data_IF_197266649042
#
_entry.id   IF_197266649042
#
_cell.length_a   1.000
_cell.length_b   1.000
_cell.length_c   1.000
_cell.angle_alpha   90.00
_cell.angle_beta   90.00
_cell.angle_gamma   90.00
#
_symmetry.space_group_name_H-M   'P 1'
#
loop_
_entity.id
_entity.type
_entity.pdbx_description
1 polymer ?
#
# COMPACT_ATOMS: atom_id res chain seq x y z
N UNK A 1 -12.61 -48.53 3.79
CA UNK A 1 -11.86 -46.82 3.52
C UNK A 1 -11.01 -46.97 3.35
N UNK A 2 -10.59 -46.56 2.09
CA UNK A 2 -9.06 -46.69 1.26
C UNK A 2 -8.50 -45.22 2.12
N UNK A 3 -7.47 -45.34 3.11
CA UNK A 3 -6.41 -44.17 3.14
C UNK A 3 -5.36 -43.38 2.37
N UNK A 4 -5.69 -42.78 2.10
CA UNK A 4 -5.07 -42.32 1.05
C UNK A 4 -3.40 -42.01 1.59
N UNK A 5 -2.52 -42.25 1.35
CA UNK A 5 -0.94 -42.26 2.05
C UNK A 5 -0.02 -41.28 0.84
N UNK A 6 0.71 -40.30 1.89
CA UNK A 6 1.13 -39.37 1.49
C UNK A 6 1.94 -39.44 0.33
N UNK A 7 2.30 -40.78 -0.40
CA UNK A 7 2.92 -41.41 -1.10
C UNK A 7 2.35 -41.65 -2.68
N UNK A 8 1.30 -41.22 -2.33
CA UNK A 8 0.68 -41.49 -3.10
C UNK A 8 0.80 -40.50 -4.86
N UNK A 9 1.49 -40.94 -6.22
CA UNK A 9 1.10 -40.01 -7.05
C UNK A 9 0.55 -39.19 -7.14
N UNK A 10 -1.28 -39.18 -7.17
CA UNK A 10 -2.19 -38.41 -6.98
C UNK A 10 -2.21 -37.11 -6.34
N UNK A 11 -1.53 -36.93 -4.94
CA UNK A 11 -1.41 -36.40 -3.54
C UNK A 11 0.02 -35.86 -4.29
N UNK A 12 0.46 -35.99 -4.82
CA UNK A 12 2.13 -35.15 -5.19
C UNK A 12 1.65 -34.52 -6.41
N UNK A 13 1.01 -34.90 -7.41
CA UNK A 13 0.56 -34.14 -8.60
C UNK A 13 -0.45 -32.77 -8.02
N UNK A 14 -1.20 -33.33 -6.82
CA UNK A 14 -2.51 -32.18 -6.47
C UNK A 14 -1.55 -31.17 -5.72
N UNK A 15 -0.58 -31.29 -4.88
CA UNK A 15 0.37 -30.70 -4.65
C UNK A 15 1.40 -29.94 -5.12
N UNK A 16 2.22 -30.49 -5.95
CA UNK A 16 2.94 -29.89 -7.60
C UNK A 16 1.42 -28.90 -7.82
N UNK A 17 0.46 -29.21 -8.38
CA UNK A 17 -0.37 -28.52 -9.22
C UNK A 17 -0.97 -27.24 -8.10
N UNK A 18 -1.32 -27.37 -6.86
CA UNK A 18 -1.19 -26.20 -5.74
C UNK A 18 -0.03 -25.35 -5.97
N UNK A 19 0.91 -25.90 -5.88
CA UNK A 19 2.14 -25.28 -6.50
C UNK A 19 2.55 -24.12 -7.51
N UNK A 20 1.38 -24.86 -8.56
CA UNK A 20 1.85 -24.24 -9.36
C UNK A 20 0.32 -22.87 -10.13
N UNK A 21 -0.33 -22.57 -8.71
CA UNK A 21 -0.81 -21.59 -9.36
C UNK A 21 -0.30 -20.33 -9.30
N UNK A 22 0.05 -19.68 -10.12
CA UNK A 22 1.02 -18.35 -10.67
C UNK A 22 0.85 -17.25 -9.49
N UNK A 23 1.92 -17.10 -9.15
CA UNK A 23 1.50 -15.56 -8.29
C UNK A 23 1.25 -14.84 -8.33
N UNK A 24 0.66 -14.38 -7.58
CA UNK A 24 0.26 -12.49 -7.80
C UNK A 24 1.55 -11.85 -8.75
N UNK A 25 2.70 -11.53 -8.12
CA UNK A 25 3.93 -11.03 -8.53
C UNK A 25 4.00 -11.50 -9.78
N UNK A 26 4.11 -12.80 -10.45
CA UNK A 26 4.24 -13.86 -11.38
C UNK A 26 3.00 -12.90 -12.09
N UNK A 27 2.08 -13.11 -12.21
CA UNK A 27 0.77 -12.88 -13.05
C UNK A 27 0.93 -11.36 -13.28
N UNK A 28 1.22 -10.25 -12.60
CA UNK A 28 1.70 -9.04 -12.78
C UNK A 28 2.55 -8.80 -13.60
N UNK A 29 3.74 -9.57 -13.74
CA UNK A 29 5.10 -9.53 -14.37
C UNK A 29 4.55 -9.76 -16.26
N UNK A 30 3.90 -11.07 -16.11
CA UNK A 30 3.95 -11.37 -17.43
C UNK A 30 2.38 -10.37 -18.21
N UNK A 31 1.59 -10.06 -16.98
CA UNK A 31 1.00 -8.62 -17.86
C UNK A 31 1.62 -7.31 -18.31
N UNK A 32 2.78 -7.30 -17.38
CA UNK A 32 3.75 -6.28 -18.03
C UNK A 32 4.17 -6.16 -19.11
N UNK A 33 4.93 -7.92 -19.13
CA UNK A 33 5.81 -8.16 -20.46
C UNK A 33 4.63 -7.97 -21.82
N UNK A 34 3.90 -8.56 -21.06
CA UNK A 34 2.54 -8.70 -22.41
C UNK A 34 2.23 -7.00 -23.23
N UNK A 35 1.92 -6.28 -22.00
CA UNK A 35 1.97 -4.25 -22.48
C UNK A 35 3.48 -3.87 -23.19
N UNK A 36 4.22 -4.44 -22.26
CA UNK A 36 5.44 -3.80 -22.75
C UNK A 36 5.73 -4.45 -24.79
N UNK A 37 5.60 -5.53 -24.91
CA UNK A 37 5.70 -6.28 -26.33
C UNK A 37 4.76 -5.51 -27.45
N UNK A 38 3.23 -4.81 -26.38
CA UNK A 38 2.18 -3.81 -27.38
C UNK A 38 2.97 -3.09 -27.87
N UNK A 39 3.45 -2.21 -26.93
CA UNK A 39 4.17 -0.94 -26.79
C UNK A 39 5.10 -1.14 -28.00
N UNK A 40 5.81 -1.78 -28.02
CA UNK A 40 6.78 -2.00 -29.36
C UNK A 40 6.17 -2.12 -30.79
N UNK A 41 5.31 -2.10 -30.52
CA UNK A 41 5.15 -2.52 -32.21
C UNK A 41 3.90 -1.75 -32.19
N UNK A 42 2.94 -0.53 -31.60
CA UNK A 42 1.82 0.18 -31.64
C UNK A 42 2.74 1.38 -32.14
N UNK A 43 2.23 2.47 -33.60
CA UNK A 43 2.29 4.06 -33.27
C UNK A 43 1.71 4.51 -32.22
N UNK A 44 2.02 4.91 -31.66
CA UNK A 44 1.57 5.98 -30.51
C UNK A 44 0.35 6.62 -30.57
N UNK A 45 -0.55 6.72 -30.66
CA UNK A 45 -2.11 6.94 -30.85
C UNK A 45 -2.85 7.03 -29.31
N UNK A 46 -2.02 6.96 -27.87
CA UNK A 46 -2.87 6.84 -26.81
C UNK A 46 -1.66 7.69 -25.75
N UNK A 47 -2.02 8.48 -25.24
CA UNK A 47 -1.15 8.69 -23.85
C UNK A 47 -1.74 7.94 -22.88
N UNK A 48 -0.99 6.73 -22.58
CA UNK A 48 -1.45 5.21 -21.88
C UNK A 48 -0.62 5.10 -21.09
N UNK A 49 -0.69 5.78 -19.72
CA UNK A 49 -0.12 5.72 -18.27
C UNK A 49 -0.05 4.13 -18.03
N UNK A 50 0.21 3.28 -18.28
CA UNK A 50 -0.19 2.19 -17.89
C UNK A 50 0.75 1.83 -16.52
N UNK A 51 -0.56 1.42 -15.98
CA UNK A 51 -0.41 1.11 -14.46
C UNK A 51 0.50 0.06 -13.86
N UNK A 52 0.54 -1.11 -14.36
CA UNK A 52 1.35 -1.92 -14.35
C UNK A 52 2.85 -1.98 -14.71
N UNK A 53 3.64 -0.91 -15.50
CA UNK A 53 5.24 -0.16 -15.62
C UNK A 53 5.14 0.63 -14.83
N UNK A 54 4.32 1.85 -14.56
CA UNK A 54 4.31 2.75 -13.39
C UNK A 54 4.60 2.61 -11.55
N UNK A 55 4.20 1.15 -11.69
CA UNK A 55 3.71 0.72 -9.99
C UNK A 55 5.06 0.16 -10.35
N UNK A 56 5.10 -0.57 -11.23
CA UNK A 56 6.77 -1.55 -11.36
C UNK A 56 8.02 0.05 -11.01
N UNK A 57 8.08 0.70 -11.68
CA UNK A 57 9.12 2.34 -11.24
C UNK A 57 9.18 2.33 -10.19
N UNK A 58 7.91 2.23 -9.64
CA UNK A 58 8.05 2.85 -8.03
C UNK A 58 8.25 1.60 -7.25
N UNK A 59 8.89 0.88 -7.56
CA UNK A 59 9.32 -0.84 -6.99
C UNK A 59 8.10 -1.20 -6.30
N UNK A 60 6.84 -1.48 -6.58
CA UNK A 60 5.52 -1.93 -6.41
C UNK A 60 5.77 -3.50 -6.18
N UNK A 61 6.40 -3.88 -7.69
CA UNK A 61 6.82 -5.80 -7.87
C UNK A 61 7.67 -6.14 -7.22
N UNK A 62 9.25 -5.95 -6.84
CA UNK A 62 10.30 -6.25 -5.78
C UNK A 62 9.61 -6.15 -4.26
N UNK A 63 8.40 -5.22 -3.51
CA UNK A 63 8.20 -5.31 -2.72
C UNK A 63 7.22 -6.26 -2.41
N UNK A 64 6.17 -6.81 -3.53
CA UNK A 64 5.33 -7.52 -3.70
C UNK A 64 5.93 -8.95 -3.51
N UNK A 65 7.57 -9.39 -4.17
CA UNK A 65 7.73 -10.56 -4.57
C UNK A 65 8.61 -10.61 -2.96
N UNK A 66 8.98 -9.81 -2.16
CA UNK A 66 9.76 -10.00 -1.29
C UNK A 66 8.99 -10.33 0.20
N UNK A 67 7.32 -9.36 -0.06
CA UNK A 67 6.38 -10.19 1.22
C UNK A 67 6.24 -11.69 0.18
N UNK A 68 5.58 -11.86 -0.57
CA UNK A 68 5.49 -13.71 -0.84
C UNK A 68 6.38 -14.41 -0.32
N UNK A 69 7.88 -14.31 -0.77
CA UNK A 69 8.95 -14.90 -0.24
C UNK A 69 8.90 -15.08 1.23
N UNK A 70 8.69 -13.83 2.20
CA UNK A 70 8.59 -13.94 3.45
C UNK A 70 7.14 -14.78 3.92
N UNK A 71 6.27 -14.49 3.69
CA UNK A 71 5.35 -15.22 3.35
C UNK A 71 4.97 -16.64 3.42
N UNK A 72 5.93 -17.29 2.12
CA UNK A 72 6.04 -18.53 1.57
C UNK A 72 6.93 -19.38 2.73
N UNK A 73 7.78 -18.43 3.53
CA UNK A 73 9.15 -19.21 3.99
C UNK A 73 8.43 -19.29 5.66
N UNK A 74 7.38 -18.43 6.17
CA UNK A 74 7.01 -18.27 7.16
C UNK A 74 5.58 -19.34 7.33
N UNK A 75 4.73 -19.65 6.36
CA UNK A 75 3.96 -20.47 6.34
C UNK A 75 4.66 -22.07 6.07
N UNK A 76 5.90 -22.53 5.32
CA UNK A 76 6.38 -23.52 5.79
C UNK A 76 7.12 -23.62 6.83
N UNK A 77 7.51 -22.70 7.91
CA UNK A 77 7.77 -22.85 9.61
C UNK A 77 6.62 -23.11 9.85
N UNK A 78 5.16 -22.78 9.74
CA UNK A 78 3.86 -22.59 10.42
C UNK A 78 3.59 -24.36 10.50
N UNK A 79 3.73 -24.95 9.01
CA UNK A 79 3.44 -26.08 8.68
C UNK A 79 4.18 -27.35 9.05
N UNK A 80 6.00 -27.08 9.02
CA UNK A 80 6.33 -27.77 10.09
C UNK A 80 6.27 -27.86 11.55
N UNK A 81 5.97 -27.07 11.76
CA UNK A 81 5.69 -26.82 13.37
C UNK A 81 4.73 -27.29 13.92
N UNK A 82 3.49 -27.26 13.23
CA UNK A 82 1.88 -27.73 13.34
C UNK A 82 2.04 -29.64 13.20
N UNK A 83 3.31 -29.89 12.05
CA UNK A 83 3.37 -31.46 12.01
C UNK A 83 4.44 -31.68 13.31
N UNK A 84 5.26 -31.36 14.00
CA UNK A 84 5.41 -31.38 15.06
C UNK A 84 5.03 -31.95 16.68
N UNK A 85 4.00 -31.03 16.39
CA UNK A 85 2.85 -31.36 17.74
C UNK A 85 2.68 -32.63 17.87
N UNK A 86 2.29 -32.98 19.48
CA UNK A 86 0.86 -33.93 19.35
C UNK A 86 -0.38 -33.48 19.14
N UNK A 87 -1.54 -34.48 19.36
CA UNK A 87 -2.62 -34.01 18.87
C UNK A 87 -3.74 -33.48 19.56
N UNK A 88 -3.22 -32.85 20.96
CA UNK A 88 -4.10 -32.20 21.52
C UNK A 88 -3.41 -30.85 21.81
N UNK A 89 -2.21 -30.72 21.80
CA UNK A 89 -1.48 -29.44 21.74
C UNK A 89 -1.71 -28.92 20.20
N UNK A 90 -1.66 -29.75 19.01
CA UNK A 90 -2.01 -29.25 17.43
C UNK A 90 -3.52 -28.38 17.27
N UNK A 91 -4.55 -29.10 18.53
CA UNK A 91 -5.70 -28.66 18.54
C UNK A 91 -6.01 -27.17 19.13
N UNK A 92 -5.45 -26.64 19.91
CA UNK A 92 -4.91 -25.72 20.72
C UNK A 92 -4.49 -24.65 20.11
N UNK A 93 -3.46 -24.92 19.54
CA UNK A 93 -2.95 -24.05 18.60
C UNK A 93 -3.48 -23.49 17.07
N UNK A 94 -4.14 -24.65 16.84
CA UNK A 94 -4.86 -24.27 15.24
C UNK A 94 -6.11 -23.35 15.48
N UNK A 95 -6.61 -23.73 16.76
CA UNK A 95 -8.03 -22.44 16.70
C UNK A 95 -7.10 -21.55 16.71
N UNK A 96 -5.90 -21.06 17.78
CA UNK A 96 -5.52 -19.68 17.61
C UNK A 96 -5.14 -19.43 16.07
N UNK A 97 -4.21 -20.32 16.02
CA UNK A 97 -4.15 -19.49 14.04
C UNK A 97 -5.12 -19.63 13.07
N UNK A 98 -6.71 -19.88 13.15
CA UNK A 98 -7.95 -19.68 12.69
C UNK A 98 -8.37 -18.28 13.05
N UNK A 99 -8.29 -18.76 14.40
CA UNK A 99 -8.94 -17.17 15.52
C UNK A 99 -8.01 -15.70 14.48
N UNK A 100 -6.97 -15.99 14.12
CA UNK A 100 -6.14 -15.08 13.74
C UNK A 100 -5.83 -14.35 12.38
N UNK A 101 -6.19 -15.74 11.06
CA UNK A 101 -6.92 -15.84 9.90
C UNK A 101 -8.22 -15.38 9.67
N UNK A 102 -9.45 -15.35 10.47
CA UNK A 102 -10.55 -15.09 10.66
C UNK A 102 -10.78 -13.22 10.55
N UNK A 103 -9.77 -13.11 11.49
CA UNK A 103 -9.54 -11.33 11.23
C UNK A 103 -9.26 -10.68 10.26
N UNK A 104 -8.19 -11.48 9.02
CA UNK A 104 -7.50 -11.27 8.13
C UNK A 104 -8.71 -10.85 7.34
N UNK A 105 -9.73 -12.09 7.10
CA UNK A 105 -11.02 -12.39 6.63
C UNK A 105 -12.11 -11.50 6.10
N UNK A 106 -12.57 -11.18 7.75
CA UNK A 106 -13.59 -10.35 8.40
C UNK A 106 -13.48 -8.89 7.49
N UNK A 107 -12.29 -8.30 7.24
CA UNK A 107 -12.23 -6.98 6.58
C UNK A 107 -13.25 -7.43 4.96
N UNK A 108 -13.25 -8.21 4.56
CA UNK A 108 -13.76 -8.53 3.36
C UNK A 108 -15.51 -8.35 3.37
N UNK A 109 -15.80 -8.33 4.69
CA UNK A 109 -16.88 -8.59 5.02
C UNK A 109 -17.50 -6.76 5.37
N UNK A 110 -16.90 -6.66 6.27
CA UNK A 110 -17.36 -4.94 7.47
C UNK A 110 -17.63 -3.85 6.14
N UNK A 111 -16.96 -3.51 4.89
CA UNK A 111 -16.45 -3.19 4.05
C UNK A 111 -17.75 -3.09 3.22
N UNK A 112 -18.08 -4.03 2.90
CA UNK A 112 -19.33 -3.86 2.10
C UNK A 112 -20.77 -3.92 2.90
N UNK A 113 -20.27 -3.52 4.44
CA UNK A 113 -21.83 -3.12 4.92
C UNK A 113 -22.04 -1.91 5.04
N UNK A 114 -20.52 -0.68 5.30
CA UNK A 114 -20.89 0.39 5.26
C UNK A 114 -21.05 1.29 3.95
N UNK A 115 -21.19 0.04 2.45
CA UNK A 115 -21.02 1.03 0.92
C UNK A 115 -22.90 0.79 1.03
N UNK A 116 -23.82 -0.40 1.69
CA UNK A 116 -25.19 -0.48 1.49
C UNK A 116 -25.60 -0.07 2.64
N UNK A 117 -24.81 0.63 3.82
CA UNK A 117 -25.90 1.98 4.97
C UNK A 117 -26.53 2.93 4.34
N UNK A 118 -25.81 3.80 3.55
CA UNK A 118 -26.09 5.14 3.26
C UNK A 118 -27.90 5.26 3.30
N UNK A 119 -28.61 5.38 4.10
CA UNK A 119 -30.11 5.28 3.76
C UNK A 119 -30.57 5.71 5.14
N UNK A 120 -31.13 6.89 5.42
CA UNK A 120 -31.71 7.47 6.54
C UNK A 120 -32.34 6.35 7.77
N UNK A 121 -31.78 6.93 8.88
CA UNK A 121 -32.77 6.75 10.07
C UNK A 121 -34.29 6.28 10.52
N UNK A 122 -34.51 5.76 11.60
CA UNK A 122 -35.20 5.37 12.27
C UNK A 122 -34.90 4.53 13.75
N UNK A 123 -35.12 5.64 15.02
CA UNK A 123 -34.64 4.90 15.93
C UNK A 123 -35.58 4.23 16.73
N UNK A 124 -35.57 3.09 17.65
CA UNK A 124 -36.07 2.80 18.81
C UNK A 124 -35.19 1.16 19.55
N UNK A 125 -34.67 1.39 20.54
CA UNK A 125 -33.64 0.29 21.01
C UNK A 125 -34.01 -0.97 21.20
N UNK A 126 -33.05 -1.45 21.65
CA UNK A 126 -32.39 -2.42 23.43
C UNK A 126 -30.87 -2.54 23.52
N UNK A 127 -30.74 -3.30 24.60
CA UNK A 127 -29.18 -3.09 24.70
C UNK A 127 -29.03 -4.39 24.68
N UNK A 128 -27.41 -4.87 24.25
CA UNK A 128 -26.89 -5.96 24.64
C UNK A 128 -25.11 -6.34 23.91
N UNK A 129 -24.45 -5.61 25.02
CA UNK A 129 -23.04 -5.31 25.17
C UNK A 129 -22.62 -6.33 23.68
N UNK A 130 -22.02 -5.61 23.07
CA UNK A 130 -20.20 -5.89 22.48
C UNK A 130 -19.11 -4.59 22.85
N UNK A 131 -18.31 -4.82 22.93
CA UNK A 131 -16.78 -3.96 22.68
C UNK A 131 -16.95 -2.67 21.89
N UNK A 132 -16.75 -1.75 22.41
CA UNK A 132 -16.77 -0.26 21.83
C UNK A 132 -15.49 -0.25 20.69
N UNK A 133 -15.53 -0.24 19.80
CA UNK A 133 -14.41 0.61 18.86
C UNK A 133 -15.69 1.28 18.06
N UNK A 134 -15.79 2.55 18.73
CA UNK A 134 -16.62 3.64 18.18
C UNK A 134 -15.38 4.94 18.21
N UNK A 135 -14.71 5.53 17.49
CA UNK A 135 -14.28 6.26 16.53
C UNK A 135 -15.11 6.50 15.54
N UNK A 136 -15.93 7.59 15.76
CA UNK A 136 -17.07 7.60 14.20
C UNK A 136 -15.90 8.54 13.14
N UNK A 137 -15.34 8.26 11.97
CA UNK A 137 -14.76 8.57 11.47
C UNK A 137 -15.62 9.73 10.94
N UNK A 138 -16.18 11.09 11.58
CA UNK A 138 -16.87 12.24 10.78
C UNK A 138 -16.55 12.19 9.89
N UNK A 139 -17.51 12.30 8.77
CA UNK A 139 -17.64 12.70 7.48
C UNK A 139 -18.28 14.75 7.23
N UNK A 140 -17.02 15.27 7.05
CA UNK A 140 -17.15 16.76 7.44
C UNK A 140 -15.75 16.99 6.51
N UNK A 141 -16.14 17.58 5.45
CA UNK A 141 -15.12 17.73 4.44
C UNK A 141 -13.96 18.50 4.41
N UNK A 142 -12.97 18.78 4.03
CA UNK A 142 -11.82 19.29 3.81
C UNK A 142 -10.64 19.34 4.91
N UNK A 143 -10.62 18.23 5.85
CA UNK A 143 -9.30 17.91 6.64
C UNK A 143 -8.08 16.26 6.24
N UNK A 144 -8.73 15.79 5.19
CA UNK A 144 -8.17 14.41 5.50
C UNK A 144 -7.12 13.94 5.69
N UNK A 145 -6.03 14.73 5.12
CA UNK A 145 -4.51 15.20 4.83
C UNK A 145 -4.25 14.52 6.26
N UNK A 146 -4.06 15.50 7.21
CA UNK A 146 -3.55 15.16 8.51
C UNK A 146 -4.13 14.32 9.26
N UNK A 147 -5.72 14.14 8.99
CA UNK A 147 -5.84 12.84 9.60
C UNK A 147 -5.27 11.38 9.22
N UNK A 148 -5.05 11.38 8.08
CA UNK A 148 -4.81 9.93 7.86
C UNK A 148 -3.72 9.76 8.48
N UNK A 149 -2.65 10.49 7.76
CA UNK A 149 -0.97 10.27 8.85
C UNK A 149 -1.33 10.58 10.02
N UNK A 150 -2.20 10.94 10.84
CA UNK A 150 -1.83 10.71 12.59
C UNK A 150 -2.54 9.29 12.69
N UNK A 151 -3.41 8.86 11.44
CA UNK A 151 -4.27 7.89 12.33
C UNK A 151 -3.03 6.75 11.95
N UNK A 152 -2.63 6.63 10.32
CA UNK A 152 -1.32 6.09 10.29
C UNK A 152 0.02 5.78 11.24
N UNK A 153 0.19 6.73 11.47
CA UNK A 153 1.44 6.96 12.81
C UNK A 153 0.57 6.55 13.86
N UNK A 154 -0.71 6.26 14.43
CA UNK A 154 -0.34 5.81 15.44
C UNK A 154 -0.83 4.27 15.35
N UNK A 155 -1.20 3.43 14.42
CA UNK A 155 -1.52 2.51 14.13
C UNK A 155 0.02 1.51 13.99
N UNK A 156 0.69 2.54 13.98
CA UNK A 156 2.36 1.78 13.37
C UNK A 156 2.94 2.12 14.96
N UNK A 157 2.63 2.93 15.48
CA UNK A 157 3.13 3.28 17.15
C UNK A 157 2.15 1.81 17.79
N UNK A 158 0.82 1.37 17.72
CA UNK A 158 0.42 0.35 18.31
C UNK A 158 0.62 -0.74 17.99
N UNK A 159 0.83 -1.07 16.87
CA UNK A 159 1.48 -1.94 16.15
C UNK A 159 2.96 -2.04 17.19
N UNK A 160 3.85 -1.17 17.64
CA UNK A 160 5.16 -1.68 18.16
C UNK A 160 6.15 -1.40 17.19
N UNK A 161 6.00 -1.43 16.23
CA UNK A 161 7.12 -1.22 15.26
C UNK A 161 7.52 0.10 14.78
N UNK A 162 9.17 0.30 14.87
CA UNK A 162 10.25 1.43 14.63
C UNK A 162 9.63 1.74 12.84
N UNK A 163 8.76 2.01 12.94
CA UNK A 163 8.54 2.26 10.84
C UNK A 163 7.75 3.49 10.65
N UNK A 164 7.75 4.18 10.45
CA UNK A 164 7.55 5.81 10.21
C UNK A 164 6.52 5.72 8.64
N UNK A 165 5.35 6.22 8.36
CA UNK A 165 5.02 6.32 6.82
C UNK A 165 5.04 7.08 6.10
N UNK A 166 6.73 7.76 6.25
CA UNK A 166 7.26 8.90 5.96
C UNK A 166 7.04 8.86 4.04
N UNK A 167 7.84 7.87 3.06
CA UNK A 167 7.31 7.72 1.87
C UNK A 167 6.06 7.77 1.37
N UNK A 168 5.36 7.21 1.46
CA UNK A 168 3.89 6.91 1.68
C UNK A 168 2.98 8.34 2.26
N UNK A 169 3.33 9.29 2.53
CA UNK A 169 2.99 10.44 3.15
C UNK A 169 3.77 11.51 2.17
N UNK A 170 4.47 11.48 1.67
CA UNK A 170 5.74 12.01 0.92
C UNK A 170 4.58 12.03 -0.77
N UNK A 171 4.32 10.59 -0.86
CA UNK A 171 3.76 10.37 -2.40
C UNK A 171 2.30 10.97 -2.02
N UNK A 172 1.65 10.83 -0.81
CA UNK A 172 0.03 11.02 -1.15
C UNK A 172 -0.47 12.66 -1.12
N UNK A 173 0.97 13.34 -0.18
CA UNK A 173 0.94 14.95 -0.31
C UNK A 173 0.86 15.64 -1.79
N UNK A 174 2.28 14.90 -2.58
CA UNK A 174 2.21 15.21 -4.06
C UNK A 174 1.37 14.89 -4.96
N UNK A 175 0.61 13.77 -4.47
CA UNK A 175 -1.06 13.37 -5.11
C UNK A 175 -1.95 14.92 -5.27
N UNK A 176 -2.05 15.29 -4.01
CA UNK A 176 -2.80 16.13 -3.23
C UNK A 176 -2.86 17.71 -3.45
N UNK A 177 -1.14 17.36 -3.68
CA UNK A 177 -1.21 19.56 -3.81
C UNK A 177 -1.00 19.32 -5.45
N UNK A 178 -1.00 18.20 -6.30
CA UNK A 178 -1.00 18.49 -7.92
C UNK A 178 -2.50 18.27 -8.19
N UNK A 179 -3.11 17.91 -7.48
CA UNK A 179 -5.01 18.05 -7.92
C UNK A 179 -5.46 19.57 -7.11
N UNK A 180 -4.46 19.99 -6.49
CA UNK A 180 -5.16 21.27 -5.85
C UNK A 180 -4.60 22.17 -6.83
N UNK A 181 -3.46 22.01 -7.51
CA UNK A 181 -2.90 23.27 -8.60
C UNK A 181 -3.65 22.94 -9.85
N UNK A 182 -3.76 21.90 -10.44
CA UNK A 182 -5.00 22.00 -11.35
C UNK A 182 -6.13 22.65 -11.77
N UNK A 183 -6.90 21.97 -10.31
CA UNK A 183 -7.91 22.72 -9.74
C UNK A 183 -7.59 24.47 -9.59
N UNK A 184 -6.87 24.54 -9.69
CA UNK A 184 -7.00 25.87 -9.33
C UNK A 184 -7.41 27.24 -10.50
N UNK A 185 -8.33 27.69 -10.72
CA UNK A 185 -8.73 28.56 -11.54
C UNK A 185 -7.69 29.41 -12.46
N UNK A 186 -7.50 29.58 -13.86
CA UNK A 186 -6.61 30.45 -14.11
C UNK A 186 -6.92 31.75 -14.17
N UNK A 187 -6.40 32.99 -13.27
CA UNK A 187 -6.86 34.00 -13.20
C UNK A 187 -7.34 34.39 -14.93
N UNK A 188 -7.77 35.11 -15.21
CA UNK A 188 -8.18 35.93 -16.64
C UNK A 188 -6.88 37.06 -16.48
N UNK A 189 -5.88 36.76 -17.53
CA UNK A 189 -4.84 37.62 -17.99
C UNK A 189 -6.17 38.05 -19.43
N UNK A 190 -6.66 39.28 -18.45
CA UNK A 190 -6.74 40.48 -19.55
C UNK A 190 -6.11 41.27 -19.31
N UNK A 191 -5.30 41.68 -20.03
CA UNK A 191 -4.41 42.78 -20.91
C UNK A 191 -4.07 44.53 -19.34
N UNK A 192 -3.05 44.38 -19.06
CA UNK A 192 -2.25 45.86 -20.27
C UNK A 192 -1.22 45.75 -19.96
N UNK A 193 -0.28 46.15 -21.21
CA UNK A 193 0.87 45.86 -21.06
C UNK A 193 1.81 47.43 -20.87
N UNK A 194 3.46 47.18 -20.54
CA UNK A 194 4.26 48.18 -20.54
C UNK A 194 5.49 47.29 -20.05
N UNK A 195 6.02 47.78 -21.44
CA UNK A 195 7.28 48.14 -22.27
C UNK A 195 8.67 47.56 -21.51
N UNK A 196 9.23 46.64 -21.97
CA UNK A 196 10.61 46.36 -22.04
C UNK A 196 11.87 47.73 -21.81
N UNK A 197 12.35 47.54 -20.61
CA UNK A 197 13.98 47.55 -20.69
C UNK A 197 14.67 47.02 -19.60
N UNK A 198 15.88 46.18 -19.86
CA UNK A 198 16.69 45.79 -19.11
C UNK A 198 17.72 47.22 -18.81
N UNK A 199 18.66 47.38 -17.84
CA UNK A 199 20.10 47.48 -17.75
C UNK A 199 20.91 45.96 -17.56
N UNK A 200 22.07 45.80 -17.69
CA UNK A 200 23.14 44.82 -17.63
C UNK A 200 24.08 46.03 -16.08
N UNK A 201 24.87 44.97 -16.07
CA UNK A 201 26.01 45.62 -15.03
C UNK A 201 25.83 45.92 -13.59
N UNK A 202 26.99 44.75 -12.90
CA UNK A 202 27.82 44.94 -12.69
C UNK A 202 28.47 43.78 -11.14
N UNK A 203 29.64 42.95 -11.96
CA UNK A 203 30.44 42.12 -10.77
C UNK A 203 30.76 42.31 -9.21
N UNK A 204 31.12 41.06 -8.82
CA UNK A 204 32.14 40.70 -7.62
C UNK A 204 32.28 41.02 -6.25
N UNK A 205 32.68 39.85 -5.36
CA UNK A 205 33.13 38.73 -5.60
C UNK A 205 33.23 38.74 -3.98
N UNK A 206 33.20 37.16 -3.95
CA UNK A 206 34.14 36.77 -3.23
C UNK A 206 34.02 36.69 -1.50
N UNK A 207 33.87 35.39 -1.15
CA UNK A 207 34.61 35.03 0.46
C UNK A 207 34.58 33.59 0.49
N UNK A 208 34.98 32.29 0.47
CA UNK A 208 35.76 32.09 1.69
C UNK A 208 34.78 31.70 3.03
N UNK A 209 35.03 30.62 3.49
CA UNK A 209 36.09 29.24 3.81
C UNK A 209 34.88 28.30 4.47
N UNK A 210 35.71 26.81 3.98
CA UNK A 210 35.44 25.36 5.20
C UNK A 210 34.19 24.92 5.25
N UNK A 211 33.92 23.86 5.36
CA UNK A 211 34.72 22.47 5.53
C UNK A 211 33.88 21.99 6.95
N UNK A 212 32.77 21.00 7.17
CA UNK A 212 32.48 20.68 7.94
C UNK A 212 32.13 19.16 7.26
N UNK A 213 32.63 17.91 6.99
CA UNK A 213 32.17 16.65 6.73
C UNK A 213 32.05 15.72 8.32
N UNK A 214 30.99 15.30 8.70
CA UNK A 214 30.64 14.38 9.80
C UNK A 214 29.59 13.36 8.91
N UNK A 215 30.34 11.69 9.22
CA UNK A 215 29.71 10.51 8.46
C UNK A 215 28.48 10.40 8.95
N UNK A 216 27.45 9.98 7.78
CA UNK A 216 26.30 9.17 7.82
C UNK A 216 26.66 8.62 6.52
N UNK A 217 27.19 7.32 6.81
CA UNK A 217 27.33 6.32 5.78
C UNK A 217 25.94 5.36 6.09
N UNK A 218 25.10 5.70 4.47
CA UNK A 218 24.03 4.68 4.27
C UNK A 218 23.34 5.76 3.27
N UNK A 219 23.09 5.98 2.08
CA UNK A 219 21.74 6.07 1.06
C UNK A 219 22.75 6.29 -0.42
N UNK A 220 23.72 4.96 -0.65
CA UNK A 220 24.24 5.76 -1.81
C UNK A 220 23.50 5.01 -3.27
N UNK A 221 22.71 4.52 -2.85
CA UNK A 221 21.87 3.76 -4.34
C UNK A 221 20.58 4.70 -4.40
N UNK A 222 19.98 5.47 -3.34
CA UNK A 222 18.85 6.00 -3.40
C UNK A 222 18.93 7.42 -4.26
N UNK A 223 19.89 7.60 -4.67
CA UNK A 223 20.07 9.38 -5.30
C UNK A 223 20.41 9.48 -6.48
N UNK A 224 20.88 8.57 -7.10
CA UNK A 224 20.64 8.18 -8.45
C UNK A 224 19.39 8.02 -9.13
N UNK A 225 18.55 7.05 -8.81
CA UNK A 225 17.18 6.74 -9.12
C UNK A 225 16.28 8.27 -8.96
N UNK A 226 16.47 9.09 -8.05
CA UNK A 226 15.65 10.19 -8.01
C UNK A 226 15.85 11.07 -8.84
N UNK A 227 17.48 11.51 -9.05
CA UNK A 227 17.56 12.52 -10.07
C UNK A 227 17.76 11.95 -11.17
N UNK A 228 17.81 10.84 -12.30
CA UNK A 228 17.73 10.17 -13.58
C UNK A 228 15.75 10.21 -13.75
N UNK A 229 15.15 9.74 -12.39
CA UNK A 229 13.42 10.58 -13.16
C UNK A 229 12.94 11.71 -13.05
N UNK A 230 13.64 12.86 -12.53
CA UNK A 230 13.49 14.26 -12.55
C UNK A 230 14.02 14.73 -13.93
N UNK A 231 14.92 14.33 -14.51
CA UNK A 231 15.46 14.32 -15.81
C UNK A 231 14.31 13.43 -16.74
N UNK A 232 14.08 12.10 -17.02
CA UNK A 232 13.31 11.83 -17.94
C UNK A 232 11.77 12.75 -17.82
N UNK A 233 11.23 12.86 -16.96
CA UNK A 233 10.14 13.48 -16.40
C UNK A 233 10.34 15.11 -17.17
N UNK A 234 11.07 15.60 -16.64
CA UNK A 234 11.06 16.96 -17.51
C UNK A 234 11.53 17.12 -19.50
N UNK A 235 12.00 15.56 -19.95
CA UNK A 235 12.49 15.95 -21.51
C UNK A 235 11.14 15.38 -22.06
N UNK A 236 9.51 15.02 -21.28
CA UNK A 236 8.26 14.70 -21.73
C UNK A 236 7.58 15.44 -21.76
N UNK A 237 7.74 16.60 -21.40
CA UNK A 237 6.93 17.69 -20.82
C UNK A 237 7.11 18.87 -22.01
N UNK A 238 8.26 18.63 -22.41
CA UNK A 238 8.71 20.05 -23.43
C UNK A 238 7.69 20.30 -24.17
N UNK A 239 6.16 20.30 -24.60
CA UNK A 239 5.63 20.40 -25.49
C UNK A 239 3.76 20.49 -25.23
N UNK A 240 3.72 19.45 -23.81
CA UNK A 240 1.89 19.62 -23.22
C UNK A 240 1.40 20.47 -22.77
N UNK A 241 0.32 20.78 -22.29
CA UNK A 241 -0.84 21.44 -21.61
C UNK A 241 -0.45 20.82 -20.47
N UNK A 242 0.18 21.00 -18.98
CA UNK A 242 -0.42 20.54 -17.86
C UNK A 242 -1.67 20.11 -17.49
N UNK A 243 -2.73 21.53 -17.66
CA UNK A 243 -3.76 20.61 -17.86
C UNK A 243 -4.60 20.77 -18.68
N UNK A 244 -3.76 19.57 -19.52
CA UNK A 244 -4.53 18.40 -20.67
C UNK A 244 -5.50 17.66 -19.96
N UNK A 245 -6.47 17.07 -20.62
CA UNK A 245 -7.60 16.03 -20.11
C UNK A 245 -5.63 14.29 -20.37
N UNK A 246 -4.91 14.13 -21.05
CA UNK A 246 -4.65 13.65 -21.13
C UNK A 246 -3.39 13.17 -20.07
N UNK A 247 -2.80 14.39 -19.81
CA UNK A 247 -1.70 15.15 -19.05
C UNK A 247 -2.55 14.23 -17.52
N UNK A 248 -3.92 15.00 -17.14
CA UNK A 248 -4.56 15.31 -16.19
C UNK A 248 -4.63 13.37 -16.00
N UNK A 249 -5.09 12.72 -16.44
CA UNK A 249 -5.43 11.01 -16.77
C UNK A 249 -3.68 10.71 -16.41
N UNK A 250 -2.67 10.39 -17.07
CA UNK A 250 -1.27 10.42 -16.65
C UNK A 250 -0.50 10.62 -15.30
N UNK A 251 -0.93 11.75 -15.08
CA UNK A 251 -0.33 12.19 -13.50
C UNK A 251 -1.24 11.28 -12.73
N UNK A 252 -2.77 10.97 -12.79
CA UNK A 252 -3.50 9.93 -12.35
C UNK A 252 -3.31 8.93 -11.77
N UNK A 253 -3.24 7.80 -12.90
CA UNK A 253 -2.29 7.16 -12.92
C UNK A 253 -1.45 6.76 -12.43
N UNK A 254 -0.38 7.55 -12.77
CA UNK A 254 1.15 7.57 -11.85
C UNK A 254 1.02 7.70 -10.13
N UNK A 255 0.14 9.11 -10.41
CA UNK A 255 0.18 8.93 -8.35
C UNK A 255 -0.83 8.10 -7.58
N UNK A 256 -1.49 7.38 -8.33
CA UNK A 256 -1.97 5.78 -7.60
C UNK A 256 -1.01 4.78 -7.56
N UNK A 257 -0.26 4.81 -8.71
CA UNK A 257 0.49 3.69 -8.77
C UNK A 257 1.86 3.74 -7.83
N UNK A 258 2.28 5.00 -7.66
CA UNK A 258 3.37 5.42 -6.44
C UNK A 258 3.04 5.02 -5.65
N UNK A 259 1.42 5.63 -4.62
CA UNK A 259 0.81 5.71 -3.82
C UNK A 259 0.49 3.92 -2.97
N UNK A 260 -0.04 2.95 -3.99
CA UNK A 260 0.15 2.06 -4.16
C UNK A 260 1.47 1.01 -3.57
N UNK A 261 2.73 1.24 -4.51
CA UNK A 261 3.90 1.05 -4.63
C UNK A 261 4.17 1.11 -2.77
N UNK A 262 4.14 2.39 -2.60
CA UNK A 262 4.74 3.33 -1.14
C UNK A 262 3.89 2.11 -0.03
N UNK A 263 1.84 1.99 -0.22
CA UNK A 263 1.52 1.48 0.66
C UNK A 263 1.93 0.03 1.42
N UNK A 264 2.23 -0.79 -0.01
CA UNK A 264 2.81 -2.55 -0.16
C UNK A 264 4.45 -2.26 0.66
N UNK A 265 5.30 -1.21 0.39
CA UNK A 265 6.80 -0.73 0.93
C UNK A 265 6.13 -1.00 2.52
N UNK A 266 5.18 -0.06 3.10
CA UNK A 266 5.23 0.32 4.37
C UNK A 266 4.98 -1.36 4.93
N UNK A 267 4.23 -2.49 4.32
CA UNK A 267 3.41 -3.32 4.68
C UNK A 267 4.54 -4.49 5.17
N UNK A 268 5.68 -4.40 3.96
CA UNK A 268 6.42 -5.11 3.04
C UNK A 268 7.52 -5.04 5.17
N UNK A 269 7.91 -3.25 5.07
CA UNK A 269 8.39 -2.94 6.43
C UNK A 269 8.00 -3.55 7.75
N UNK A 270 6.89 -3.20 7.53
CA UNK A 270 6.03 -4.26 8.86
C UNK A 270 6.00 -5.88 8.96
N UNK A 271 6.32 -6.44 7.80
CA UNK A 271 6.75 -7.78 7.82
C UNK A 271 7.88 -7.93 8.25
N UNK A 272 8.49 -7.36 8.06
CA UNK A 272 10.33 -7.49 8.53
C UNK A 272 10.26 -7.86 9.92
N UNK A 273 9.44 -6.49 10.21
CA UNK A 273 10.00 -5.86 11.93
C UNK A 273 8.73 -6.94 12.76
N UNK A 274 8.18 -7.36 12.09
CA UNK A 274 7.28 -8.83 12.96
C UNK A 274 7.75 -9.88 13.16
N UNK A 275 8.48 -9.83 12.06
CA UNK A 275 9.72 -11.69 12.07
C UNK A 275 11.30 -11.23 12.64
N UNK A 276 11.84 -9.89 12.95
CA UNK A 276 13.16 -9.70 13.32
C UNK A 276 13.12 -8.97 14.84
N UNK A 277 12.28 -8.33 14.81
CA UNK A 277 11.48 -7.37 16.13
C UNK A 277 11.92 -8.05 17.17
N UNK A 278 12.73 -7.52 18.24
CA UNK A 278 13.10 -8.73 19.38
C UNK A 278 11.89 -8.47 20.61
N UNK A 279 11.37 -7.34 20.41
CA UNK A 279 10.53 -6.28 21.17
C UNK A 279 9.39 -6.74 21.01
N UNK A 280 8.37 -8.01 20.92
CA UNK A 280 6.76 -7.47 20.14
C UNK A 280 6.09 -7.95 21.67
N UNK A 281 5.65 -5.89 22.15
CA UNK A 281 4.83 -6.51 23.00
C UNK A 281 3.34 -6.68 23.12
N UNK A 282 2.75 -6.52 21.94
CA UNK A 282 1.35 -7.00 21.61
C UNK A 282 0.89 -8.48 21.29
N UNK A 283 0.08 -9.24 22.18
CA UNK A 283 -0.69 -10.19 21.25
C UNK A 283 -0.75 -10.58 19.75
N UNK A 284 -0.68 -11.72 19.18
CA UNK A 284 -0.94 -11.38 17.31
C UNK A 284 -2.41 -11.27 17.05
N UNK A 285 -3.35 -11.59 17.87
CA UNK A 285 -4.74 -11.03 17.87
C UNK A 285 -4.56 -9.32 17.75
N UNK A 286 -4.20 -8.60 18.32
CA UNK A 286 -4.18 -7.17 18.31
C UNK A 286 -3.31 -6.81 17.21
N UNK A 287 -2.11 -7.36 16.84
CA UNK A 287 -1.55 -6.83 15.74
C UNK A 287 -2.45 -7.34 14.60
N UNK A 288 -3.17 -8.61 14.59
CA UNK A 288 -4.21 -8.26 12.99
C UNK A 288 -5.14 -7.73 12.93
N UNK A 289 -5.79 -7.06 14.36
CA UNK A 289 -6.45 -6.06 14.06
C UNK A 289 -5.80 -4.67 13.35
N UNK A 290 -4.50 -4.62 14.53
CA UNK A 290 -4.08 -2.90 13.49
C UNK A 290 -4.03 -3.16 12.27
N UNK A 291 -2.94 -4.14 12.02
CA UNK A 291 -2.98 -4.53 10.72
C UNK A 291 -4.10 -4.37 9.62
N UNK A 292 -5.20 -5.16 10.19
CA UNK A 292 -6.41 -4.82 9.29
C UNK A 292 -6.94 -3.16 9.06
N UNK A 293 -6.84 -2.90 9.98
CA UNK A 293 -7.19 -0.85 10.25
C UNK A 293 -6.01 -0.56 9.20
N UNK A 294 -4.96 -0.60 9.37
CA UNK A 294 -3.65 0.09 8.76
C UNK A 294 -4.03 -0.08 7.28
N UNK A 295 -4.15 -1.04 6.68
CA UNK A 295 -4.48 -1.28 5.67
C UNK A 295 -5.81 -1.18 5.02
N UNK A 296 -6.92 -1.20 5.78
CA UNK A 296 -7.95 -0.23 5.45
C UNK A 296 -7.90 1.09 6.01
N UNK A 297 -7.10 1.93 5.82
CA UNK A 297 -6.79 3.46 5.94
C UNK A 297 -6.00 3.48 4.89
N UNK A 298 -5.05 2.51 4.28
CA UNK A 298 -4.15 2.77 2.96
C UNK A 298 -5.24 2.84 1.75
N UNK A 299 -6.59 1.73 1.85
CA UNK A 299 -7.31 1.28 1.10
C UNK A 299 -8.75 2.87 0.83
N UNK A 300 -8.93 3.13 1.46
CA UNK A 300 -9.32 4.55 1.63
C UNK A 300 -9.14 5.79 1.19
N UNK A 301 -7.68 5.83 1.84
CA UNK A 301 -6.99 7.15 1.27
C UNK A 301 -6.73 6.81 -0.64
N UNK A 302 -6.63 5.73 -0.94
CA UNK A 302 -6.47 5.76 -2.81
C UNK A 302 -8.16 5.67 -3.03
N UNK A 303 -8.98 5.26 -2.54
CA UNK A 303 -10.03 5.23 -2.94
C UNK A 303 -10.58 7.12 -3.15
N UNK A 304 -10.27 7.72 -2.31
CA UNK A 304 -10.14 9.39 -1.82
C UNK A 304 -9.60 10.02 -2.85
N UNK A 305 -8.13 9.79 -3.14
CA UNK A 305 -7.22 9.90 -4.19
C UNK A 305 -8.21 9.47 -5.61
N UNK A 306 -8.50 8.63 -5.93
CA UNK A 306 -8.91 7.76 -7.53
C UNK A 306 -10.12 8.76 -7.53
N UNK A 307 -11.06 9.33 -6.34
CA UNK A 307 -12.34 10.10 -7.13
C UNK A 307 -11.95 11.38 -7.17
N UNK A 308 -10.79 11.93 -6.44
CA UNK A 308 -10.31 13.26 -6.83
C UNK A 308 -9.86 13.58 -7.88
N UNK A 309 -9.21 12.51 -8.67
CA UNK A 309 -8.34 12.31 -10.17
C UNK A 309 -9.74 12.49 -10.91
N UNK A 310 -10.82 11.44 -10.47
CA UNK A 310 -12.05 11.57 -11.42
C UNK A 310 -12.49 12.73 -11.77
N UNK A 311 -13.26 13.43 -10.89
CA UNK A 311 -13.71 14.61 -10.35
C UNK A 311 -12.82 16.12 -10.84
N UNK A 312 -11.12 15.99 -11.01
CA UNK A 312 -10.35 16.69 -11.77
C UNK A 312 -10.33 16.26 -12.95
N UNK A 313 -11.07 14.82 -13.59
CA UNK A 313 -10.42 15.12 -15.16
C UNK A 313 -11.70 15.47 -15.56
N UNK A 314 -13.45 15.14 -14.74
CA UNK A 314 -14.39 15.84 -14.73
C UNK A 314 -14.47 17.25 -15.62
N UNK A 315 -13.82 17.85 -14.49
CA UNK A 315 -13.77 19.28 -14.34
C UNK A 315 -12.93 20.16 -15.71
N UNK A 316 -11.35 19.36 -15.57
CA UNK A 316 -10.72 20.05 -17.06
C UNK A 316 -10.89 19.43 -18.31
N UNK A 317 -11.78 18.37 -18.29
CA UNK A 317 -12.27 17.74 -19.33
C UNK A 317 -14.31 18.44 -19.79
N UNK A 318 -14.33 18.98 -18.87
CA UNK A 318 -15.98 19.59 -19.21
C UNK A 318 -16.43 20.08 -20.60
N UNK A 319 -15.45 20.23 -21.68
CA UNK A 319 -15.20 20.39 -22.95
C UNK A 319 -15.25 19.50 -24.31
N UNK A 320 -14.52 18.56 -23.52
CA UNK A 320 -14.93 17.35 -24.07
C UNK A 320 -16.02 16.39 -24.31
N UNK A 321 -16.05 15.56 -25.39
CA UNK A 321 -17.67 14.69 -25.63
C UNK A 321 -17.78 13.43 -24.20
N UNK A 322 -18.50 13.32 -23.89
CA UNK A 322 -18.75 12.07 -22.54
C UNK A 322 -18.09 10.62 -23.56
N UNK A 323 -18.60 10.51 -24.33
CA UNK A 323 -17.70 9.62 -24.96
C UNK A 323 -16.06 8.75 -25.48
N UNK A 324 -15.26 10.52 -25.09
CA UNK A 324 -13.59 10.39 -24.90
C UNK A 324 -13.77 10.75 -23.59
N UNK A 325 -14.18 11.01 -22.85
CA UNK A 325 -13.90 11.51 -21.07
C UNK A 325 -14.43 10.34 -20.03
N UNK A 326 -15.55 9.41 -20.38
CA UNK A 326 -16.21 8.25 -19.50
C UNK A 326 -15.04 7.07 -19.79
N UNK A 327 -14.33 6.95 -20.33
CA UNK A 327 -13.13 5.79 -20.44
C UNK A 327 -12.32 6.40 -19.91
N UNK A 328 -11.33 7.55 -19.45
CA UNK A 328 -10.32 8.04 -18.95
C UNK A 328 -10.87 7.94 -17.33
N UNK A 329 -12.12 8.15 -16.85
CA UNK A 329 -12.99 8.63 -15.75
C UNK A 329 -12.73 6.68 -15.54
N UNK A 330 -13.42 5.84 -15.83
CA UNK A 330 -13.98 4.64 -15.59
C UNK A 330 -12.61 4.18 -15.73
N UNK A 331 -11.23 4.28 -16.13
CA UNK A 331 -9.88 4.03 -16.25
C UNK A 331 -8.80 4.59 -14.64
N UNK A 332 -9.33 5.80 -15.16
CA UNK A 332 -8.85 6.32 -13.16
C UNK A 332 -9.66 5.36 -12.02
N UNK A 333 -10.80 5.00 -12.08
CA UNK A 333 -11.79 4.42 -11.01
C UNK A 333 -11.00 3.00 -11.11
N UNK A 334 -11.31 2.44 -12.03
CA UNK A 334 -10.37 1.16 -12.04
C UNK A 334 -9.10 0.85 -11.63
N UNK A 335 -7.93 1.37 -12.29
CA UNK A 335 -6.90 1.66 -11.34
C UNK A 335 -6.62 1.72 -9.95
N UNK A 336 -7.77 2.80 -9.35
CA UNK A 336 -8.27 2.93 -7.95
C UNK A 336 -8.49 1.49 -7.56
N UNK A 337 -9.37 0.83 -7.85
CA UNK A 337 -9.90 -0.69 -7.95
C UNK A 337 -9.02 -1.64 -7.52
N UNK A 338 -7.87 -1.54 -8.83
CA UNK A 338 -6.95 -2.27 -8.93
C UNK A 338 -6.04 -2.05 -7.37
N UNK A 339 -5.30 -0.98 -7.49
CA UNK A 339 -4.30 -0.27 -6.06
C UNK A 339 -5.19 -1.46 -5.23
N UNK A 340 -6.08 -1.11 -4.93
CA UNK A 340 -7.00 -1.45 -3.02
C UNK A 340 -6.88 -3.16 -3.10
N UNK A 341 -7.01 -3.83 -4.58
CA UNK A 341 -6.98 -5.15 -3.99
C UNK A 341 -5.19 -5.17 -4.20
N UNK A 342 -4.08 -4.40 -5.11
CA UNK A 342 -3.27 -4.81 -4.28
C UNK A 342 -2.26 -4.73 -2.76
N UNK A 343 -3.19 -3.98 -2.37
CA UNK A 343 -2.67 -3.66 -0.78
C UNK A 343 -3.47 -4.35 0.20
N UNK A 344 -4.67 -5.16 -0.31
CA UNK A 344 -4.90 -6.17 0.51
C UNK A 344 -4.68 -7.58 0.23
N UNK A 345 -3.90 -7.57 -1.25
CA UNK A 345 -3.43 -8.97 -1.19
C UNK A 345 -2.24 -9.09 -0.73
N UNK A 346 -1.24 -7.65 -0.41
CA UNK A 346 -0.42 -7.48 0.32
C UNK A 346 -0.38 -7.87 2.07
N UNK A 347 -1.63 -7.55 2.55
CA UNK A 347 -2.01 -7.77 3.62
C UNK A 347 -2.56 -9.33 3.77
N UNK A 348 -2.66 -10.12 3.05
CA UNK A 348 -3.22 -11.35 2.78
C UNK A 348 -1.14 -12.04 3.06
N UNK A 349 -0.43 -11.55 2.41
CA UNK A 349 1.00 -12.28 2.71
C UNK A 349 1.47 -11.91 3.90
N UNK A 350 1.00 -11.16 4.84
CA UNK A 350 1.66 -10.81 6.49
C UNK A 350 1.02 -12.24 7.35
N UNK A 351 -0.26 -12.59 7.10
CA UNK A 351 -1.10 -13.83 7.66
C UNK A 351 -0.08 -14.90 8.12
N UNK A 352 0.84 -15.54 7.03
CA UNK A 352 1.63 -16.54 7.76
C UNK A 352 2.79 -15.91 8.49
N UNK A 353 3.41 -14.58 8.38
CA UNK A 353 4.30 -13.97 9.16
C UNK A 353 3.87 -13.74 10.52
N UNK A 354 2.83 -13.35 10.90
CA UNK A 354 2.51 -13.12 12.07
C UNK A 354 1.82 -14.56 13.02
N UNK A 355 1.15 -15.29 11.96
CA UNK A 355 1.21 -16.36 12.59
C UNK A 355 2.69 -17.31 13.27
N UNK A 356 3.64 -17.33 12.14
CA UNK A 356 5.12 -18.04 12.58
C UNK A 356 5.40 -16.74 13.96
N UNK A 357 5.37 -15.20 14.13
CA UNK A 357 5.78 -14.74 15.21
C UNK A 357 4.85 -15.17 16.33
N UNK A 358 3.79 -15.35 16.36
CA UNK A 358 3.35 -15.94 17.30
C UNK A 358 3.21 -16.96 17.80
N UNK A 359 3.73 -18.21 17.39
CA UNK A 359 4.10 -19.38 17.34
C UNK A 359 5.45 -19.28 18.15
N UNK A 360 6.66 -18.56 17.66
CA UNK A 360 7.69 -18.46 18.02
C UNK A 360 7.90 -17.70 19.70
N UNK A 361 6.87 -16.44 19.88
CA UNK A 361 6.72 -15.98 20.99
C UNK A 361 6.22 -17.17 22.26
N UNK A 362 5.44 -17.90 21.41
CA UNK A 362 4.80 -18.96 22.92
C UNK A 362 5.81 -19.94 23.50
N UNK A 363 7.00 -19.97 22.47
CA UNK A 363 7.94 -21.25 22.40
C UNK A 363 9.43 -20.85 22.90
N UNK A 364 9.38 -19.59 22.98
CA UNK A 364 10.42 -19.18 23.15
C UNK A 364 10.86 -18.25 24.72
N UNK A 365 9.52 -18.17 25.54
CA UNK A 365 9.31 -18.36 26.91
C UNK A 365 9.98 -19.58 27.41
N UNK A 366 11.06 -18.92 28.28
CA UNK A 366 11.61 -20.17 28.75
C UNK A 366 10.35 -20.24 30.07
N UNK A 367 10.20 -21.51 30.45
CA UNK A 367 9.19 -21.94 31.77
C UNK A 367 10.53 -21.72 32.94
N UNK A 368 10.04 -20.42 33.48
CA UNK A 368 10.64 -20.17 34.95
C UNK A 368 9.76 -20.20 35.98
N UNK A 369 9.47 -21.46 36.24
CA UNK A 369 8.80 -22.11 37.79
C UNK A 369 9.80 -22.17 38.61
N UNK A 370 10.03 -21.27 39.50
CA UNK A 370 11.25 -21.82 40.26
C UNK A 370 9.98 -22.78 41.17
N UNK A 371 11.05 -23.95 41.49
CA UNK A 371 10.72 -24.93 42.42
C UNK A 371 10.88 -24.49 43.73
N UNK A 372 10.28 -23.94 44.74
CA UNK A 372 10.33 -23.59 45.86
C UNK A 372 10.31 -24.83 46.82
N UNK A 373 11.18 -26.18 46.55
CA UNK A 373 11.81 -26.49 47.76
C UNK A 373 12.47 -26.24 48.66
N UNK A 374 11.38 -25.77 49.97
CA UNK A 374 11.92 -24.88 50.99
C UNK A 374 11.73 -26.79 52.34
N UNK A 375 12.79 -27.57 52.62
CA UNK A 375 12.79 -27.86 53.66
C UNK A 375 14.01 -27.50 54.33
N UNK A 376 14.01 -26.97 55.12
CA UNK A 376 14.51 -27.72 56.22
C UNK A 376 13.96 -26.98 58.16
#
# INVERSE_FOLDING_TARGET
MTVLAETDPGFKKTKTLMQKTASLSQMLKEAKEKERARLGDQPISAPAAHYGILFDDYQGLPHLEALEILSNESEAKVQAFLSSLAEEELEEVKKELIFIKDIFMKQEEEEKEEEEGGGRAKDNGDLSSHSHCSTALSAAGGGGGEEFVNVLTELLFELHVAATPDKLNKARVRAHDWVSEVERPVAAETADGATRDQPAGEASPGGKEEEEEEMRMEDGEARQGEEQQKEEEKKNEAGSDPRSVEAVYLSSVSSLAEVTARSIEQLHKVAELILHGQDMEKPARDQAHVLTRLTCAMCKEVESLAKKFSDTLLLVGGRRKAEELKPLVDGVLLEGSNSTNYIENALQLLLPVLQISHIQRQHCRPTTEPVEHTQH
#
